data_IF_062510965139
#
_entry.id   IF_062510965139
#
_cell.length_a   1.000
_cell.length_b   1.000
_cell.length_c   1.000
_cell.angle_alpha   90.00
_cell.angle_beta   90.00
_cell.angle_gamma   90.00
#
_symmetry.space_group_name_H-M   'P 1'
#
loop_
_entity.id
_entity.type
_entity.pdbx_description
1 polymer ?
#
# COMPACT_ATOMS: atom_id res chain seq x y z
N UNK A 1 -3.33 10.68 -6.50
CA UNK A 1 -3.66 11.56 -5.04
C UNK A 1 -4.08 10.31 -4.53
N UNK A 2 -3.43 10.31 -2.85
CA UNK A 2 -3.92 9.78 -1.64
C UNK A 2 -5.39 10.22 -0.70
N UNK A 3 -5.81 9.50 -0.39
CA UNK A 3 -6.67 9.64 0.43
C UNK A 3 -6.80 8.37 1.52
N UNK A 4 -7.27 8.93 3.03
CA UNK A 4 -6.68 9.02 4.09
C UNK A 4 -8.44 8.58 4.63
N UNK A 5 -8.85 7.57 5.16
CA UNK A 5 -10.01 7.42 5.70
C UNK A 5 -10.23 6.36 6.62
N UNK A 6 -9.94 6.99 8.40
CA UNK A 6 -9.22 5.91 9.35
C UNK A 6 -8.09 5.23 9.21
N UNK A 7 -7.80 4.20 9.03
CA UNK A 7 -6.88 3.18 8.76
C UNK A 7 -6.55 2.81 7.66
N UNK A 8 -7.00 3.40 6.43
CA UNK A 8 -7.40 2.92 5.39
C UNK A 8 -6.89 4.26 4.15
N UNK A 9 -5.84 3.89 3.47
CA UNK A 9 -4.71 4.78 2.58
C UNK A 9 -5.55 3.88 1.04
N UNK A 10 -6.45 4.82 0.22
CA UNK A 10 -6.91 5.06 -1.07
C UNK A 10 -6.29 5.64 -2.34
N UNK A 11 -5.00 4.74 -2.87
CA UNK A 11 -4.51 5.46 -4.06
C UNK A 11 -5.47 5.66 -5.32
N UNK A 12 -5.77 6.94 -5.40
CA UNK A 12 -7.15 6.63 -6.74
C UNK A 12 -6.47 7.54 -7.91
N UNK A 13 -4.96 6.89 -8.18
CA UNK A 13 -4.35 7.55 -9.34
C UNK A 13 -4.46 6.61 -10.36
N UNK A 14 -4.64 6.17 -11.55
CA UNK A 14 -4.50 5.39 -12.42
C UNK A 14 -3.04 4.74 -12.56
N UNK A 15 -2.23 5.80 -12.85
CA UNK A 15 -0.74 5.53 -12.45
C UNK A 15 -0.11 6.37 -11.54
N UNK A 16 0.01 5.77 -10.58
CA UNK A 16 0.90 6.28 -9.43
C UNK A 16 2.17 7.07 -9.94
N UNK A 17 2.75 8.12 -9.13
CA UNK A 17 4.00 8.80 -9.21
C UNK A 17 4.89 8.90 -8.18
N UNK A 18 6.56 9.04 -8.40
CA UNK A 18 6.72 9.41 -6.87
C UNK A 18 6.26 10.14 -6.21
N UNK A 19 5.51 11.14 -6.36
CA UNK A 19 4.67 11.97 -5.75
C UNK A 19 3.54 11.62 -4.96
N UNK A 20 2.72 10.32 -5.43
CA UNK A 20 2.13 9.42 -5.20
C UNK A 20 3.15 8.86 -3.82
N UNK A 21 4.39 8.53 -3.87
CA UNK A 21 4.99 7.59 -2.97
C UNK A 21 5.04 8.34 -1.64
N UNK A 22 5.62 9.50 -1.71
CA UNK A 22 5.78 10.35 -1.26
C UNK A 22 4.41 10.76 -0.04
N UNK A 23 3.44 10.96 -0.89
CA UNK A 23 1.90 11.56 0.14
C UNK A 23 1.74 10.03 0.80
N UNK A 24 2.23 8.42 -0.07
CA UNK A 24 1.91 7.20 0.82
C UNK A 24 3.05 6.94 2.07
N UNK A 25 3.84 7.39 1.75
CA UNK A 25 4.64 7.26 3.56
C UNK A 25 4.23 8.67 4.43
N UNK A 26 3.70 9.81 4.04
CA UNK A 26 3.18 10.44 4.80
C UNK A 26 1.87 9.81 5.80
N UNK A 27 1.29 9.33 4.70
CA UNK A 27 -0.31 9.02 5.27
C UNK A 27 0.51 7.69 6.41
N UNK A 28 1.13 6.91 5.97
CA UNK A 28 1.25 5.62 6.38
C UNK A 28 2.00 6.51 8.08
N UNK A 29 2.71 7.07 8.20
CA UNK A 29 3.37 7.66 9.17
C UNK A 29 2.56 8.41 10.23
N UNK A 30 1.20 8.86 9.55
CA UNK A 30 0.25 9.81 10.31
C UNK A 30 -0.93 8.92 11.11
N UNK A 31 -1.00 7.41 10.31
CA UNK A 31 -2.16 6.41 10.88
C UNK A 31 -1.31 5.80 11.87
N UNK A 32 -0.18 5.28 11.83
CA UNK A 32 0.47 4.99 12.68
C UNK A 32 1.20 5.61 14.08
N UNK A 33 0.85 7.01 14.08
CA UNK A 33 1.41 8.24 15.04
C UNK A 33 -0.15 8.50 15.94
N UNK A 34 -0.95 7.79 15.05
CA UNK A 34 -2.69 7.74 15.80
C UNK A 34 -2.71 6.37 16.65
N UNK A 35 -1.59 5.65 16.30
CA UNK A 35 -1.73 4.30 17.66
C UNK A 35 -2.81 3.20 16.79
N UNK A 36 -2.75 3.46 15.35
CA UNK A 36 -2.96 2.09 14.70
C UNK A 36 -2.21 1.42 14.66
N UNK A 37 -2.73 -0.22 14.64
CA UNK A 37 -1.92 -1.25 14.34
C UNK A 37 -2.18 -1.98 12.94
N UNK A 38 -2.70 -1.62 12.49
CA UNK A 38 -3.29 -2.38 10.82
C UNK A 38 -3.50 -1.33 9.69
N UNK A 39 -2.54 -0.79 8.91
CA UNK A 39 -3.19 -0.13 7.94
C UNK A 39 -3.93 -0.93 6.69
N UNK A 40 -4.34 -0.36 5.99
CA UNK A 40 -5.92 -1.12 4.65
C UNK A 40 -4.91 -0.47 3.62
N UNK A 41 -5.21 -0.69 2.50
CA UNK A 41 -4.53 -0.05 1.09
C UNK A 41 -5.47 -0.31 0.38
N UNK A 42 -6.13 0.41 -0.57
CA UNK A 42 -6.93 0.18 -1.80
C UNK A 42 -6.22 0.83 -3.21
N UNK A 43 -6.09 0.07 -3.71
CA UNK A 43 -5.39 -0.02 -4.96
C UNK A 43 -6.24 -0.38 -6.15
N UNK A 44 -7.77 -0.42 -6.06
CA UNK A 44 -8.84 -0.73 -6.77
C UNK A 44 -8.72 0.66 -8.15
N UNK A 45 -8.32 1.51 -7.75
CA UNK A 45 -7.89 2.46 -9.07
C UNK A 45 -6.91 2.47 -9.78
N UNK A 46 -5.90 1.81 -9.17
CA UNK A 46 -4.80 1.75 -9.72
C UNK A 46 -4.11 0.71 -10.57
N UNK A 47 -3.78 1.04 -11.75
CA UNK A 47 -3.04 -0.12 -12.41
C UNK A 47 -1.64 0.21 -12.88
N UNK A 48 -0.86 0.70 -12.08
CA UNK A 48 0.63 0.93 -12.31
C UNK A 48 1.27 1.50 -11.04
N UNK A 49 1.89 1.13 -10.67
CA UNK A 49 2.94 1.54 -8.82
C UNK A 49 4.60 1.39 -9.81
N UNK A 50 4.95 2.54 -9.02
CA UNK A 50 6.48 2.81 -9.05
C UNK A 50 7.56 1.77 -8.45
N UNK A 51 8.21 1.17 -8.88
CA UNK A 51 8.84 0.17 -8.29
C UNK A 51 9.50 0.77 -6.89
N UNK A 52 9.76 1.88 -6.53
CA UNK A 52 9.98 2.76 -5.54
C UNK A 52 8.71 2.34 -4.21
N UNK A 53 7.73 2.59 -4.81
CA UNK A 53 6.23 2.66 -4.09
C UNK A 53 6.31 1.32 -3.65
N UNK A 54 6.78 0.20 -4.55
CA UNK A 54 6.33 -1.21 -3.73
C UNK A 54 7.46 -1.42 -3.36
N UNK A 55 8.48 -1.07 -3.22
CA UNK A 55 9.75 -1.13 -2.68
C UNK A 55 9.32 -0.69 -0.86
N UNK A 56 9.02 0.56 -0.94
CA UNK A 56 8.45 0.69 0.33
C UNK A 56 7.09 0.25 0.91
N UNK A 57 6.36 0.03 0.32
CA UNK A 57 5.37 -0.95 1.32
C UNK A 57 5.66 -2.37 1.36
N UNK A 58 6.57 -3.24 0.63
CA UNK A 58 7.14 -4.18 0.66
C UNK A 58 8.08 -4.49 2.15
N UNK A 59 9.20 -3.28 2.30
CA UNK A 59 9.64 -2.99 3.38
C UNK A 59 8.92 -2.76 4.39
N UNK A 60 7.86 -1.85 4.37
CA UNK A 60 6.66 -1.32 5.01
C UNK A 60 6.17 -2.41 6.28
N UNK A 61 5.62 -3.38 5.43
CA UNK A 61 5.12 -4.61 5.81
C UNK A 61 6.11 -5.26 6.71
N UNK A 62 7.30 -5.66 6.26
CA UNK A 62 8.27 -6.53 7.34
C UNK A 62 8.18 -5.85 8.28
N UNK A 63 8.62 -4.64 8.18
CA UNK A 63 9.05 -3.82 9.40
C UNK A 63 8.00 -3.75 10.30
N UNK A 64 6.71 -3.61 9.99
CA UNK A 64 5.38 -3.54 11.08
C UNK A 64 5.05 -4.85 11.46
N UNK A 65 4.97 -6.35 10.61
CA UNK A 65 5.36 -7.27 11.30
C UNK A 65 5.97 -8.05 12.36
N UNK A 66 7.28 -7.07 12.07
CA UNK A 66 8.12 -7.61 13.50
C UNK A 66 7.59 -6.90 14.21
N UNK A 67 6.86 -5.79 14.66
CA UNK A 67 5.94 -5.20 15.70
C UNK A 67 4.99 -5.57 16.25
N UNK A 68 4.30 -7.03 15.73
CA UNK A 68 3.30 -7.38 15.56
C UNK A 68 1.83 -6.40 15.06
N UNK A 69 2.27 -5.72 14.09
CA UNK A 69 1.20 -4.79 13.12
C UNK A 69 1.38 -5.51 11.95
N UNK A 70 0.28 -4.70 11.18
CA UNK A 70 0.46 -4.77 9.55
C UNK A 70 -0.37 -3.85 8.91
N UNK A 71 0.59 -3.86 7.16
CA UNK A 71 -0.36 -3.54 6.18
C UNK A 71 -0.81 -4.10 4.96
N UNK A 72 -1.60 -4.21 4.79
CA UNK A 72 -2.75 -5.12 3.30
C UNK A 72 -3.46 -4.27 2.17
N UNK A 73 -3.11 -5.14 2.27
CA UNK A 73 -4.02 -4.94 0.07
C UNK A 73 -5.10 -4.99 0.58
N UNK A 74 -6.40 -4.37 0.62
CA UNK A 74 -7.79 -5.14 0.91
C UNK A 74 -8.35 -4.60 -0.45
N UNK A 75 -7.99 -4.35 -1.53
CA UNK A 75 -8.66 -4.19 -2.78
C UNK A 75 -7.71 -3.55 -4.30
N UNK A 76 -7.58 -4.44 -5.31
CA UNK A 76 -6.67 -3.97 -6.44
C UNK A 76 -7.21 -4.18 -7.87
N UNK A 77 -6.79 -3.71 -8.23
CA UNK A 77 -7.09 -3.59 -10.01
C UNK A 77 -7.16 -5.18 -10.85
N UNK A 78 -7.25 -5.21 -11.42
CA UNK A 78 -7.21 -6.51 -12.49
C UNK A 78 -5.70 -6.63 -13.02
N UNK A 79 -5.90 -5.54 -13.80
CA UNK A 79 -3.72 -5.54 -14.21
C UNK A 79 -2.86 -5.22 -13.33
N UNK A 80 -3.28 -4.74 -12.37
CA UNK A 80 -2.04 -4.68 -11.01
C UNK A 80 -1.73 -6.30 -10.23
N UNK A 81 -3.12 -6.99 -10.36
CA UNK A 81 -3.21 -8.04 -9.33
C UNK A 81 -2.08 -9.29 -10.19
N UNK A 82 -2.27 -8.94 -11.46
CA UNK A 82 -2.14 -9.61 -12.16
C UNK A 82 -0.38 -9.31 -12.10
N UNK A 83 0.08 -8.33 -12.26
CA UNK A 83 1.44 -7.69 -12.24
C UNK A 83 2.15 -8.52 -11.06
N UNK A 84 1.52 -8.52 -9.82
CA UNK A 84 1.51 -9.29 -8.64
C UNK A 84 1.56 -10.58 -8.10
N UNK A 85 0.26 -11.33 -8.91
CA UNK A 85 0.50 -12.61 -9.15
C UNK A 85 2.07 -13.40 -9.81
N UNK A 86 2.27 -12.43 -10.78
CA UNK A 86 3.65 -12.76 -11.52
C UNK A 86 4.40 -12.34 -10.75
N UNK A 87 4.92 -11.64 -9.90
CA UNK A 87 6.50 -11.25 -9.17
C UNK A 87 6.31 -12.53 -7.88
N UNK A 88 4.72 -12.74 -7.44
CA UNK A 88 4.65 -13.81 -5.84
C UNK A 88 4.84 -13.18 -4.78
N UNK A 89 3.96 -12.07 -5.23
CA UNK A 89 4.21 -10.96 -4.18
C UNK A 89 2.27 -11.05 -3.70
N UNK A 90 1.63 -11.46 -4.04
CA UNK A 90 0.11 -11.37 -3.83
C UNK A 90 -0.15 -11.61 -2.33
N UNK A 91 0.31 -13.05 -2.15
CA UNK A 91 0.02 -13.41 -0.76
C UNK A 91 1.03 -12.65 0.55
N UNK A 92 2.40 -12.11 -0.18
CA UNK A 92 2.85 -11.49 1.41
C UNK A 92 1.90 -10.17 1.53
N UNK A 93 1.28 -9.85 0.64
CA UNK A 93 0.24 -8.78 0.49
C UNK A 93 -0.86 -8.86 0.80
N UNK A 94 -1.36 -9.87 1.65
CA UNK A 94 -2.57 -10.28 1.80
C UNK A 94 -3.65 -10.17 0.83
N UNK A 95 -3.28 -10.81 -0.31
CA UNK A 95 -4.09 -10.68 -1.43
C UNK A 95 -4.22 -12.18 -2.03
#
# INVERSE_FOLDING_TARGET
>A
MITIIGNKIIIDSSRATLDDKASFEQAVNSILEGGATEIIVDLSKTVYLPSELLGYLMGKKRALMGKGMDIKISAISEPLKRVFDEARISGFLGL
#
